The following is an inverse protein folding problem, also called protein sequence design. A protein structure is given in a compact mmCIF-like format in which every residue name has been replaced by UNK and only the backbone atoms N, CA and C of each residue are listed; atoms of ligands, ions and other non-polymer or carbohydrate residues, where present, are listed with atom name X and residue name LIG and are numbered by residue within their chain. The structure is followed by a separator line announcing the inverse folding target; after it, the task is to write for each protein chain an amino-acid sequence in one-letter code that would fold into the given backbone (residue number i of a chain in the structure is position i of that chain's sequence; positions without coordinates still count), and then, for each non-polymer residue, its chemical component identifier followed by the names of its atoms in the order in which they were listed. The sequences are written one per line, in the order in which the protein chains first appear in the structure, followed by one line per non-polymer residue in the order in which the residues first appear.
data_IF_649065978357
#
_entry.id   IF_649065978357
#
_cell.length_a   1.000
_cell.length_b   1.000
_cell.length_c   1.000
_cell.angle_alpha   90.00
_cell.angle_beta   90.00
_cell.angle_gamma   90.00
#
_symmetry.space_group_name_H-M   'P 1'
#
loop_
_entity.id
_entity.type
_entity.pdbx_description
1 polymer ?
#
# COMPACT_ATOMS: atom_id res chain seq x y z
N UNK A 1 31.46 12.47 8.19
CA UNK A 1 32.40 10.96 7.72
C UNK A 1 31.23 10.58 6.77
N UNK A 2 32.08 10.79 5.65
CA UNK A 2 31.25 9.95 4.24
C UNK A 2 31.54 8.58 4.07
N UNK A 3 29.96 8.33 3.75
CA UNK A 3 30.13 6.84 3.48
C UNK A 3 30.62 6.37 2.46
N UNK A 4 31.08 5.44 2.41
CA UNK A 4 31.84 5.06 1.21
C UNK A 4 30.84 4.81 -0.03
N UNK A 5 31.12 5.15 -1.47
CA UNK A 5 30.05 5.41 -2.45
C UNK A 5 29.49 3.57 -3.03
N UNK A 6 30.46 3.02 -2.58
CA UNK A 6 30.17 1.51 -2.68
C UNK A 6 28.47 1.19 -1.86
N UNK A 7 28.76 1.54 -0.82
CA UNK A 7 27.74 1.14 0.52
C UNK A 7 26.50 2.04 0.06
N UNK A 8 26.93 3.66 -0.26
CA UNK A 8 25.54 4.30 -0.41
C UNK A 8 24.87 3.46 -1.50
N UNK A 9 25.68 2.85 -2.78
CA UNK A 9 24.77 2.50 -3.67
C UNK A 9 24.21 1.03 -3.68
N UNK A 10 24.57 0.11 -2.73
CA UNK A 10 23.95 -0.89 -2.03
C UNK A 10 22.77 -0.74 -1.60
N UNK A 11 22.59 0.53 -0.27
CA UNK A 11 21.35 0.96 0.19
C UNK A 11 20.04 1.62 -0.85
N UNK A 12 20.62 1.78 -1.93
CA UNK A 12 19.72 2.85 -3.02
C UNK A 12 19.13 1.11 -3.38
N UNK A 13 19.65 0.37 -3.98
CA UNK A 13 19.60 -0.56 -4.31
C UNK A 13 18.44 -1.46 -3.73
N UNK A 14 18.69 -1.72 -2.68
CA UNK A 14 17.78 -2.54 -1.31
C UNK A 14 16.28 -1.43 -1.16
N UNK A 15 16.91 -0.27 -1.00
CA UNK A 15 15.62 0.71 -0.82
C UNK A 15 14.48 0.28 -2.18
N UNK A 16 14.76 0.19 -3.23
CA UNK A 16 14.10 0.06 -4.37
C UNK A 16 13.48 -1.24 -4.65
N UNK A 17 14.40 -2.17 -4.34
CA UNK A 17 13.59 -3.56 -4.05
C UNK A 17 12.93 -4.04 -3.24
N UNK A 18 13.21 -3.43 -1.99
CA UNK A 18 11.83 -3.59 -0.63
C UNK A 18 10.32 -2.62 -1.10
N UNK A 19 11.10 -1.17 -1.78
CA UNK A 19 9.85 -0.64 -2.70
C UNK A 19 8.96 -1.31 -3.24
N UNK A 20 9.67 -2.15 -4.35
CA UNK A 20 8.70 -3.01 -5.17
C UNK A 20 8.17 -4.09 -4.75
N UNK A 21 8.98 -4.54 -4.01
CA UNK A 21 8.49 -6.24 -3.09
C UNK A 21 6.69 -5.65 -2.57
N UNK A 22 7.45 -4.42 -1.05
CA UNK A 22 6.18 -3.64 -0.94
C UNK A 22 4.75 -3.27 -2.01
N UNK A 23 4.83 -2.71 -3.23
CA UNK A 23 4.06 -2.50 -4.05
C UNK A 23 3.06 -4.41 -4.94
N UNK A 24 4.47 -5.01 -5.17
CA UNK A 24 3.94 -6.62 -5.31
C UNK A 24 2.95 -6.92 -4.38
N UNK A 25 3.21 -6.67 -3.12
CA UNK A 25 2.37 -6.88 -1.83
C UNK A 25 1.00 -6.78 -1.87
N UNK A 26 0.80 -5.51 -1.82
CA UNK A 26 -0.62 -4.84 -1.85
C UNK A 26 -0.89 -5.10 -3.20
N UNK A 27 -0.90 -5.60 -4.37
CA UNK A 27 -1.73 -6.29 -5.43
C UNK A 27 -2.07 -7.20 -5.18
N UNK A 28 -1.68 -8.04 -4.42
CA UNK A 28 -1.78 -9.43 -4.05
C UNK A 28 -3.11 -9.36 -3.91
N UNK A 29 -3.19 -8.36 -2.77
CA UNK A 29 -4.64 -8.55 -1.89
C UNK A 29 -5.80 -7.82 -2.59
N UNK A 30 -5.32 -6.29 -3.01
CA UNK A 30 -6.50 -5.58 -3.76
C UNK A 30 -6.92 -5.91 -5.20
N UNK A 31 -6.18 -7.07 -5.78
CA UNK A 31 -7.05 -7.20 -6.98
C UNK A 31 -7.12 -8.87 -6.97
N UNK A 32 -7.07 -9.29 -5.49
CA UNK A 32 -7.84 -10.58 -5.28
C UNK A 32 -9.12 -10.77 -4.83
N UNK A 33 -9.56 -9.29 -4.88
CA UNK A 33 -11.32 -9.11 -3.83
C UNK A 33 -12.10 -9.67 -4.89
N UNK A 34 -11.57 -9.24 -6.45
CA UNK A 34 -13.20 -10.04 -7.47
C UNK A 34 -12.73 -11.44 -6.90
N UNK A 35 -11.66 -12.11 -6.91
CA UNK A 35 -12.60 -13.71 -6.32
C UNK A 35 -13.15 -13.96 -4.87
N UNK A 36 -13.11 -13.11 -4.15
CA UNK A 36 -13.43 -13.08 -2.85
C UNK A 36 -15.22 -12.94 -3.11
N UNK A 37 -15.27 -11.39 -4.05
CA UNK A 37 -16.54 -11.33 -3.87
C UNK A 37 -17.85 -12.20 -3.85
N UNK A 38 -17.55 -13.82 -4.86
CA UNK A 38 -18.40 -14.44 -4.90
C UNK A 38 -18.69 -15.55 -3.52
N UNK A 39 -17.25 -15.74 -3.04
CA UNK A 39 -17.24 -16.06 -1.90
C UNK A 39 -18.06 -15.40 -0.43
N UNK A 40 -17.90 -14.20 -0.59
CA UNK A 40 -18.65 -12.96 0.29
C UNK A 40 -20.12 -13.06 -0.11
N UNK A 41 -20.60 -13.49 -1.17
CA UNK A 41 -22.06 -13.77 -1.87
C UNK A 41 -22.48 -14.67 -0.89
N UNK A 42 -22.01 -16.23 -1.24
CA UNK A 42 -22.55 -17.19 -0.41
C UNK A 42 -22.82 -17.15 1.28
N UNK A 43 -21.57 -16.58 1.07
CA UNK A 43 -21.42 -16.70 3.06
C UNK A 43 -22.77 -15.93 3.72
N UNK A 44 -22.85 -14.59 3.05
CA UNK A 44 -23.56 -13.93 3.75
C UNK A 44 -24.81 -13.38 3.21
N UNK A 45 -25.07 -14.52 2.17
CA UNK A 45 -26.12 -14.02 1.42
C UNK A 45 -26.74 -12.56 0.72
N UNK A 46 -25.89 -12.11 0.34
CA UNK A 46 -25.70 -10.64 0.17
C UNK A 46 -26.15 -10.75 -1.36
N UNK A 47 -26.51 -8.91 -1.86
CA UNK A 47 -26.95 -8.99 -3.43
C UNK A 47 -25.25 -8.80 -4.15
N UNK A 48 -25.21 -8.79 -5.33
CA UNK A 48 -23.53 -8.58 -6.08
C UNK A 48 -23.56 -6.96 -5.84
N UNK A 49 -24.57 -5.83 -5.79
CA UNK A 49 -24.06 -4.65 -5.11
C UNK A 49 -23.80 -4.68 -3.36
N UNK A 50 -24.31 -5.19 -2.71
CA UNK A 50 -24.36 -5.18 -1.41
C UNK A 50 -22.26 -5.74 -1.43
N UNK A 51 -22.16 -6.54 -2.19
CA UNK A 51 -20.97 -7.39 -1.98
C UNK A 51 -19.57 -6.50 -2.56
N UNK A 52 -20.31 -6.09 -3.48
CA UNK A 52 -19.44 -4.52 -4.18
C UNK A 52 -18.62 -3.72 -3.03
N UNK A 53 -19.51 -3.36 -2.08
CA UNK A 53 -18.95 -2.61 -0.97
C UNK A 53 -17.42 -3.18 -0.83
N UNK A 54 -17.17 -3.96 -0.75
CA UNK A 54 -15.74 -4.77 -0.06
C UNK A 54 -14.44 -3.52 -1.12
N UNK A 55 -14.91 -3.83 -2.45
CA UNK A 55 -13.89 -2.95 -3.46
C UNK A 55 -14.07 -1.81 -3.22
N UNK A 56 -15.27 -1.00 -3.04
CA UNK A 56 -14.96 0.52 -2.60
C UNK A 56 -15.05 0.93 -1.58
N UNK A 57 -14.89 0.33 -0.49
CA UNK A 57 -14.19 0.26 1.15
C UNK A 57 -13.03 0.37 0.72
N UNK A 58 -12.06 -0.78 0.23
CA UNK A 58 -10.75 -0.48 -0.02
C UNK A 58 -10.43 0.82 -0.77
N UNK A 59 -11.12 1.06 -1.95
CA UNK A 59 -10.54 2.28 -2.74
C UNK A 59 -10.91 3.39 -1.92
N UNK A 60 -12.15 4.08 -1.40
CA UNK A 60 -12.54 4.79 -0.72
C UNK A 60 -11.50 5.41 0.59
N UNK A 61 -11.34 4.37 0.99
CA UNK A 61 -9.96 3.78 1.83
C UNK A 61 -8.84 4.89 1.32
N UNK A 62 -8.04 4.50 0.18
CA UNK A 62 -6.71 4.67 -0.28
C UNK A 62 -6.84 6.12 -0.43
N UNK A 63 -8.21 6.07 -1.21
CA UNK A 63 -8.78 7.95 -2.05
C UNK A 63 -8.71 8.85 -0.67
N UNK A 64 -9.26 9.11 0.72
CA UNK A 64 -9.13 9.54 1.67
C UNK A 64 -8.05 9.82 1.87
N UNK A 65 -7.05 8.70 2.16
CA UNK A 65 -5.43 8.88 2.70
C UNK A 65 -4.86 9.48 2.05
N UNK A 66 -5.03 9.49 0.44
CA UNK A 66 -4.28 10.23 -0.52
C UNK A 66 -4.79 12.00 -0.17
N UNK A 67 -6.11 12.20 -0.34
CA UNK A 67 -6.41 13.90 0.19
C UNK A 67 -6.42 14.07 1.02
N UNK A 68 -6.61 13.47 2.71
CA UNK A 68 -6.04 13.85 3.44
C UNK A 68 -4.70 13.41 4.43
N UNK A 69 -4.21 12.06 4.09
CA UNK A 69 -3.14 11.85 4.82
C UNK A 69 -1.49 12.18 3.79
N UNK A 70 -1.87 13.25 2.77
CA UNK A 70 -0.64 13.07 1.82
C UNK A 70 0.65 13.85 2.15
N UNK A 71 0.33 14.22 3.22
CA UNK A 71 1.51 15.34 4.05
C UNK A 71 2.22 14.68 4.85
N UNK A 72 1.71 13.73 5.48
CA UNK A 72 2.35 12.54 6.19
C UNK A 72 3.79 12.19 5.98
N UNK A 73 4.37 12.46 5.42
CA UNK A 73 5.47 12.06 4.75
C UNK A 73 6.24 13.14 4.40
N UNK A 74 5.85 14.08 4.18
CA UNK A 74 6.31 15.66 4.77
C UNK A 74 6.55 15.87 5.85
N UNK A 75 5.94 15.03 6.74
CA UNK A 75 6.02 15.91 8.17
C UNK A 75 6.80 15.29 9.07
N UNK A 76 6.78 13.36 8.85
CA UNK A 76 7.21 12.31 9.91
C UNK A 76 8.21 12.15 9.46
N UNK A 77 8.94 12.29 7.55
CA UNK A 77 9.57 11.59 6.72
C UNK A 77 9.38 10.46 6.27
N UNK A 78 9.89 10.06 4.87
CA UNK A 78 9.48 8.80 4.32
C UNK A 78 9.46 7.24 4.79
N UNK A 79 10.15 6.90 6.03
CA UNK A 79 10.30 5.83 6.33
C UNK A 79 9.65 5.99 7.34
N UNK A 80 9.07 6.44 8.58
CA UNK A 80 8.16 6.65 9.41
C UNK A 80 6.61 6.49 8.77
N UNK A 81 6.53 6.97 7.33
CA UNK A 81 5.18 6.81 7.19
C UNK A 81 5.03 5.78 6.33
N UNK A 82 5.50 5.18 5.77
CA UNK A 82 6.03 4.09 4.85
C UNK A 82 5.94 2.93 5.89
N UNK A 83 6.55 2.74 7.23
CA UNK A 83 6.53 1.68 8.25
C UNK A 83 4.97 1.56 8.76
N UNK A 84 4.36 2.89 9.01
CA UNK A 84 3.30 3.39 9.73
C UNK A 84 2.01 2.53 8.71
N UNK A 85 2.16 2.25 7.09
CA UNK A 85 1.19 1.80 6.31
C UNK A 85 1.64 1.04 6.39
N UNK A 86 2.64 0.11 6.59
CA UNK A 86 3.27 -1.23 6.76
C UNK A 86 2.34 -1.86 7.65
N UNK A 87 2.31 -1.04 8.85
CA UNK A 87 1.46 -1.80 10.29
C UNK A 87 0.24 -1.93 10.24
N UNK A 88 0.03 -0.68 10.17
CA UNK A 88 -1.69 -0.30 10.23
C UNK A 88 -2.28 -1.07 8.89
N UNK A 89 -1.53 -1.98 7.78
CA UNK A 89 -2.15 -2.94 7.01
C UNK A 89 -2.09 -4.37 7.72
N UNK A 90 -1.35 -4.75 8.29
CA UNK A 90 -0.43 -5.94 9.12
C UNK A 90 -1.57 -6.34 9.84
N UNK A 91 -1.50 -5.11 10.96
CA UNK A 91 -2.42 -5.60 11.72
C UNK A 91 -4.01 -5.81 11.32
N UNK A 92 -4.76 -5.11 10.74
CA UNK A 92 -5.86 -5.09 10.03
C UNK A 92 -5.96 -6.39 9.21
N UNK A 93 -4.81 -6.71 8.34
CA UNK A 93 -4.58 -8.05 7.85
C UNK A 93 -4.93 -9.55 8.46
N UNK A 94 -4.20 -9.48 9.76
CA UNK A 94 -4.51 -10.26 10.87
C UNK A 94 -5.78 -10.44 11.58
N UNK A 95 -6.58 -9.17 11.43
CA UNK A 95 -7.87 -9.47 12.06
C UNK A 95 -9.29 -10.23 11.36
N UNK A 96 -8.19 -9.82 9.63
CA UNK A 96 -9.70 -10.81 8.94
C UNK A 96 -9.88 -12.46 9.85
N UNK A 97 -8.69 -12.85 10.26
CA UNK A 97 -9.48 -14.40 10.84
C UNK A 97 -10.54 -13.94 11.68
N UNK A 98 -9.83 -13.34 12.66
CA UNK A 98 -10.96 -12.95 13.92
C UNK A 98 -12.81 -12.49 13.49
N UNK A 99 -12.98 -12.26 12.96
CA UNK A 99 -14.14 -11.12 11.61
C UNK A 99 -14.75 -12.64 11.44
N UNK A 100 -16.12 -12.53 11.73
CA UNK A 100 -17.81 -13.44 11.38
C UNK A 100 -18.29 -12.50 10.88
N UNK A 101 -18.56 -11.10 10.97
CA UNK A 101 -19.52 -10.25 9.71
C UNK A 101 -19.25 -9.48 8.80
N UNK A 102 -19.96 -9.30 7.77
CA UNK A 102 -19.87 -8.81 6.44
C UNK A 102 -19.35 -7.29 6.87
N UNK A 103 -20.07 -6.52 7.74
CA UNK A 103 -19.59 -5.10 8.00
C UNK A 103 -18.23 -4.83 9.03
N UNK A 104 -17.71 -5.96 9.73
CA UNK A 104 -16.58 -6.09 10.00
C UNK A 104 -15.67 -5.99 8.77
N UNK A 105 -15.83 -7.13 8.04
CA UNK A 105 -14.45 -7.21 6.93
C UNK A 105 -14.84 -6.48 6.16
N UNK A 106 -15.90 -4.82 6.01
CA UNK A 106 -15.91 -4.04 5.13
C UNK A 106 -15.08 -2.38 5.85
N UNK A 107 -15.17 -2.40 7.33
CA UNK A 107 -14.53 -1.76 7.94
C UNK A 107 -12.72 -1.70 7.54
N UNK A 108 -12.59 -3.69 8.15
CA UNK A 108 -11.09 -4.06 7.66
C UNK A 108 -10.37 -3.72 6.46
N UNK A 109 -11.32 -3.40 5.38
CA UNK A 109 -10.87 -3.19 4.40
C UNK A 109 -10.92 -1.85 4.10
N UNK A 110 -11.62 -1.10 4.37
CA UNK A 110 -11.31 0.67 4.37
C UNK A 110 -9.88 0.91 5.36
N UNK A 111 -9.71 0.14 6.51
CA UNK A 111 -8.57 0.26 7.44
C UNK A 111 -7.14 0.22 6.46
N UNK A 112 -7.59 -1.12 5.88
CA UNK A 112 -6.54 -1.49 5.21
C UNK A 112 -6.31 -0.69 3.88
N UNK A 113 -7.31 -0.12 2.71
CA UNK A 113 -7.17 1.06 2.15
C UNK A 113 -6.35 1.99 2.64
N UNK A 114 -6.74 2.73 3.79
CA UNK A 114 -6.31 4.09 4.55
C UNK A 114 -4.90 3.60 4.50
N UNK A 115 -4.33 2.34 5.13
CA UNK A 115 -3.11 2.33 4.88
C UNK A 115 -2.29 1.60 3.69
N UNK A 116 -2.62 1.46 2.57
CA UNK A 116 -2.31 1.30 1.44
C UNK A 116 -2.51 3.01 0.97
N UNK A 117 -2.76 3.94 1.05
CA UNK A 117 -2.97 5.28 0.92
C UNK A 117 -1.72 6.07 1.29
N UNK A 118 -1.83 5.51 2.65
CA UNK A 118 -0.06 6.09 3.60
C UNK A 118 1.00 5.50 3.03
N UNK A 119 0.91 4.54 3.11
CA UNK A 119 2.37 3.85 2.30
C UNK A 119 2.44 4.28 1.15
N UNK A 120 1.30 4.37 0.16
CA UNK A 120 1.67 4.94 -1.61
C UNK A 120 2.04 6.72 -1.09
N UNK A 121 1.54 7.14 0.09
CA UNK A 121 2.38 8.90 0.00
C UNK A 121 3.85 8.94 0.08
N UNK A 122 4.40 7.89 1.02
CA UNK A 122 5.55 7.35 1.55
C UNK A 122 6.13 7.39 0.47
N UNK A 123 6.08 6.18 -0.50
CA UNK A 123 6.75 5.55 -1.04
C UNK A 123 6.95 6.18 -2.17
N UNK A 124 6.39 7.12 -3.19
CA UNK A 124 5.82 7.75 -4.03
C UNK A 124 7.37 8.68 -3.90
N UNK A 125 6.63 9.34 -2.07
CA UNK A 125 8.03 10.72 -1.96
C UNK A 125 9.21 10.43 -2.14
N UNK A 126 9.65 8.55 -1.66
CA UNK A 126 10.88 8.19 -1.30
C UNK A 126 11.50 8.20 -2.65
N UNK A 127 10.47 7.36 -3.89
CA UNK A 127 11.05 7.44 -5.49
C UNK A 127 10.99 8.92 -5.88
N UNK A 128 10.76 9.85 -5.33
CA UNK A 128 10.99 11.70 -6.18
C UNK A 128 12.38 11.61 -5.39
N UNK A 129 12.95 11.77 -3.96
CA UNK A 129 13.81 11.76 -3.41
C UNK A 129 15.08 10.87 -4.17
N UNK A 130 14.99 9.99 -4.13
CA UNK A 130 15.77 9.00 -4.99
C UNK A 130 16.61 8.85 -6.15
N UNK A 131 15.37 9.07 -6.96
CA UNK A 131 15.49 9.33 -8.34
C UNK A 131 16.79 10.54 -8.93
N UNK A 132 17.49 10.61 -9.94
CA UNK A 132 18.58 11.69 -9.94
C UNK A 132 18.34 12.50 -11.07
N UNK A 133 17.25 12.17 -11.99
CA UNK A 133 16.32 12.46 -13.42
C UNK A 133 15.22 11.97 -13.39
N UNK A 134 14.30 12.99 -14.49
CA UNK A 134 13.01 12.76 -14.91
C UNK A 134 13.28 10.92 -15.61
N UNK A 135 13.89 10.73 -16.34
CA UNK A 135 14.07 9.44 -16.71
C UNK A 135 14.45 8.17 -15.56
N UNK A 136 15.30 8.71 -14.65
CA UNK A 136 15.34 7.58 -13.59
C UNK A 136 14.12 7.73 -12.64
N UNK A 137 13.34 8.41 -12.89
CA UNK A 137 11.82 8.15 -11.88
C UNK A 137 10.85 7.40 -12.40
N UNK A 138 11.36 8.01 -13.74
CA UNK A 138 9.96 7.25 -14.77
C UNK A 138 10.31 5.49 -14.93
N UNK A 139 11.58 5.12 -14.87
CA UNK A 139 12.05 4.09 -14.91
C UNK A 139 11.86 3.27 -14.14
N UNK A 140 12.00 3.99 -12.75
CA UNK A 140 11.46 3.55 -11.18
C UNK A 140 10.07 3.23 -11.21
N UNK A 141 8.91 4.22 -11.40
CA UNK A 141 8.09 4.05 -11.00
C UNK A 141 7.16 2.59 -12.65
N UNK A 142 8.32 2.70 -13.27
CA UNK A 142 7.59 1.24 -14.85
C UNK A 142 7.94 0.42 -13.90
N UNK A 143 9.20 0.11 -13.00
CA UNK A 143 9.51 -1.17 -12.31
C UNK A 143 8.61 -1.16 -11.18
N UNK A 144 7.68 -0.40 -10.74
CA UNK A 144 6.63 -0.35 -9.57
C UNK A 144 5.43 -1.05 -10.14
N UNK A 145 5.35 -0.56 -11.48
CA UNK A 145 4.34 -0.91 -11.75
C UNK A 145 3.86 -2.17 -12.43
N UNK A 146 5.46 -2.88 -12.81
CA UNK A 146 5.62 -3.89 -13.63
C UNK A 146 5.48 -5.21 -11.88
N UNK A 147 6.27 -4.53 -10.86
CA UNK A 147 5.87 -5.52 -9.84
C UNK A 147 4.63 -5.62 -9.20
N UNK A 148 3.80 -4.43 -9.19
CA UNK A 148 2.59 -4.68 -9.01
C UNK A 148 1.37 -5.55 -10.20
N UNK A 149 2.04 -5.39 -11.16
CA UNK A 149 1.33 -6.84 -12.24
C UNK A 149 1.79 -7.62 -12.20
N UNK A 150 2.97 -8.23 -11.31
CA UNK A 150 3.35 -9.54 -10.84
C UNK A 150 2.27 -10.07 -9.66
N UNK A 151 2.39 -9.02 -8.78
CA UNK A 151 1.31 -9.15 -7.61
C UNK A 151 0.04 -9.18 -7.60
N UNK A 152 -0.68 -8.65 -8.96
CA UNK A 152 -2.28 -8.54 -9.32
C UNK A 152 -2.57 -10.54 -10.29
N UNK A 153 -1.62 -10.94 -10.56
CA UNK A 153 -1.24 -12.09 -10.84
C UNK A 153 -1.30 -13.39 -10.20
N UNK A 154 -0.37 -13.17 -9.37
CA UNK A 154 0.24 -14.36 -7.74
C UNK A 154 -1.01 -13.64 -6.72
N UNK A 155 -1.31 -12.86 -6.54
CA UNK A 155 -2.33 -12.74 -5.23
C UNK A 155 -3.78 -13.57 -5.76
N UNK A 156 -4.49 -13.40 -7.06
CA UNK A 156 -5.59 -14.02 -7.10
C UNK A 156 -5.30 -15.59 -7.31
N UNK A 157 -3.97 -16.05 -8.20
CA UNK A 157 -3.32 -17.54 -7.99
C UNK A 157 -3.05 -17.83 -6.70
N UNK A 158 -2.73 -17.70 -5.64
CA UNK A 158 -3.18 -18.08 -4.33
C UNK A 158 -4.52 -18.39 -3.93
N UNK A 159 -5.13 -17.50 -3.85
CA UNK A 159 -6.81 -17.75 -3.91
C UNK A 159 -7.05 -18.39 -4.42
N UNK A 160 -7.01 -18.68 -5.60
CA UNK A 160 -7.74 -19.44 -5.82
C UNK A 160 -7.34 -21.00 -5.63
N UNK A 161 -6.27 -21.29 -5.82
CA UNK A 161 -5.66 -22.64 -4.89
C UNK A 161 -6.50 -22.61 -3.27
N UNK A 162 -6.25 -22.13 -2.44
CA UNK A 162 -6.90 -22.22 -1.23
C UNK A 162 -8.04 -22.08 -1.09
N UNK A 163 -8.69 -21.75 -2.16
CA UNK A 163 -10.39 -21.87 -2.42
C UNK A 163 -10.83 -23.30 -3.09
N UNK A 164 -9.51 -23.80 -4.20
CA UNK A 164 -9.97 -25.39 -4.92
C UNK A 164 -9.52 -26.21 -3.40
N UNK A 165 -8.26 -26.03 -2.06
CA UNK A 165 -8.00 -26.60 -0.92
C UNK A 165 -9.31 -26.41 -0.35
N UNK A 166 -10.33 -25.44 -0.41
CA UNK A 166 -11.44 -25.70 0.39
C UNK A 166 -10.89 -24.52 1.52
N UNK A 167 -9.84 -24.08 1.61
CA UNK A 167 -9.30 -23.06 2.48
C UNK A 167 -9.78 -22.00 2.55
N UNK A 168 -10.14 -21.21 3.86
CA UNK A 168 -11.08 -19.57 3.43
C UNK A 168 -10.03 -18.36 3.22
N UNK A 169 -11.16 -17.72 2.03
CA UNK A 169 -10.05 -16.60 1.45
C UNK A 169 -9.49 -15.72 2.66
N UNK A 170 -9.85 -15.87 3.82
CA UNK A 170 -9.42 -14.89 4.89
C UNK A 170 -7.58 -14.89 5.15
N UNK A 171 -7.13 -16.25 4.40
CA UNK A 171 -5.80 -16.54 4.58
C UNK A 171 -5.16 -16.17 3.97
N UNK A 172 -5.38 -15.67 2.55
CA UNK A 172 -4.42 -14.57 1.54
C UNK A 172 -4.42 -13.56 2.29
N UNK A 173 -5.17 -12.94 3.21
CA UNK A 173 -5.02 -11.52 4.33
C UNK A 173 -3.72 -12.18 5.37
N UNK A 174 -3.98 -13.34 5.56
CA UNK A 174 -2.69 -13.31 6.85
C UNK A 174 -1.50 -14.09 6.47
N UNK A 175 -1.44 -14.28 5.00
CA UNK A 175 -0.52 -14.12 4.10
C UNK A 175 0.35 -13.30 3.82
N UNK A 176 -0.55 -12.16 3.85
CA UNK A 176 0.14 -10.99 3.06
C UNK A 176 0.67 -9.80 4.30
N UNK A 177 -0.26 -10.30 5.36
CA UNK A 177 0.14 -9.35 6.54
C UNK A 177 1.28 -10.14 7.34
N UNK A 178 1.57 -11.15 7.14
CA UNK A 178 2.77 -12.09 7.39
C UNK A 178 4.26 -11.49 6.72
N UNK A 179 4.01 -11.81 5.70
CA UNK A 179 4.97 -10.72 4.27
C UNK A 179 5.13 -9.32 4.95
N UNK A 180 4.12 -8.33 5.25
CA UNK A 180 4.12 -6.95 5.26
C UNK A 180 4.97 -7.34 6.62
N UNK A 181 4.47 -7.70 7.71
CA UNK A 181 5.73 -7.97 9.13
C UNK A 181 7.02 -8.02 8.64
N UNK A 182 7.42 -9.02 7.79
CA UNK A 182 8.93 -8.97 7.22
C UNK A 182 9.54 -7.73 6.62
N UNK A 183 8.68 -7.19 5.80
CA UNK A 183 8.88 -6.27 5.06
C UNK A 183 8.95 -4.77 6.15
N UNK A 184 8.65 -4.79 7.07
CA UNK A 184 8.70 -3.82 8.05
C UNK A 184 9.98 -4.25 8.95
N UNK A 185 10.43 -5.23 9.33
CA UNK A 185 11.66 -6.24 9.72
C UNK A 185 12.52 -5.60 8.56
N UNK A 186 12.07 -5.63 7.10
CA UNK A 186 13.70 -5.12 6.37
C UNK A 186 13.59 -3.88 6.30
N UNK A 187 12.68 -3.26 6.01
CA UNK A 187 12.45 -1.34 5.96
C UNK A 187 13.73 -0.24 7.32
N UNK A 188 12.71 -1.34 8.39
CA UNK A 188 13.41 -0.70 9.78
C UNK A 188 14.93 -1.16 10.05
N UNK A 189 15.68 -2.22 9.39
CA UNK A 189 17.17 -2.58 9.19
C UNK A 189 17.93 -0.96 7.85
N UNK A 190 16.86 -0.74 7.26
CA UNK A 190 17.92 -0.07 6.14
C UNK A 190 17.68 1.48 6.35
N UNK A 191 19.22 1.87 6.39
CA UNK A 191 19.05 3.73 6.53
C UNK A 191 18.37 4.26 5.16
N UNK A 192 17.23 5.08 5.18
CA UNK A 192 16.60 5.95 4.28
C UNK A 192 17.15 7.11 4.08
N UNK A 193 17.41 7.37 2.73
CA UNK A 193 18.02 9.21 2.71
C UNK A 193 17.46 10.02 3.56
N UNK A 194 17.70 11.40 3.75
CA UNK A 194 17.42 12.22 4.88
C UNK A 194 16.83 12.99 3.93
N UNK A 195 15.28 13.24 4.16
CA UNK A 195 14.67 14.04 3.83
C UNK A 195 14.63 15.68 3.11
N UNK A 196 14.65 15.77 2.20
CA UNK A 196 15.17 17.17 2.00
C UNK A 196 13.87 17.42 2.23
N UNK A 197 13.51 18.52 3.70
CA UNK A 197 11.88 19.48 4.31
C UNK A 197 12.16 20.29 2.89
N UNK A 198 10.52 19.53 2.56
CA UNK A 198 10.17 20.79 1.43
C UNK A 198 10.05 22.07 2.57
N UNK A 199 10.76 23.33 1.66
CA UNK A 199 10.52 24.43 2.26
C UNK A 199 9.31 24.85 2.07
N UNK A 200 8.69 24.94 3.54
CA UNK A 200 7.10 24.25 3.69
C UNK A 200 6.55 25.66 3.31
N UNK A 201 6.40 25.92 2.12
CA UNK A 201 4.83 26.71 1.36
C UNK A 201 4.10 25.56 1.39
N UNK A 202 3.12 25.65 2.72
CA UNK A 202 2.45 24.89 2.68
C UNK A 202 1.01 25.60 1.56
N UNK A 203 1.23 24.44 0.77
CA UNK A 203 0.33 24.82 -0.49
C UNK A 203 -1.16 24.83 0.56
N UNK A 204 -2.02 25.86 1.01
CA UNK A 204 -2.82 25.22 1.87
C UNK A 204 -4.04 25.12 1.04
N UNK A 205 -5.09 24.28 1.50
CA UNK A 205 -6.28 23.72 0.83
C UNK A 205 -7.10 25.15 0.50
N UNK A 206 -6.91 26.37 0.81
CA UNK A 206 -7.22 27.56 0.78
C UNK A 206 -6.69 28.16 -1.07
N UNK A 207 -5.27 27.43 -1.52
CA UNK A 207 -5.12 27.73 -2.68
C UNK A 207 -5.36 27.00 -3.99
N UNK A 208 -5.32 25.47 -3.15
CA UNK A 208 -6.04 24.50 -4.40
C UNK A 208 -7.68 25.05 -4.60
N UNK A 209 -8.45 25.13 -3.76
CA UNK A 209 -9.45 25.96 -3.76
C UNK A 209 -9.74 26.77 -4.74
N UNK A 210 -8.77 27.96 -4.38
CA UNK A 210 -8.90 29.25 -5.30
C UNK A 210 -8.39 29.00 -6.66
N UNK A 211 -7.27 27.71 -6.87
CA UNK A 211 -7.08 27.44 -8.21
C UNK A 211 -8.67 26.56 -9.01
N UNK A 212 -9.03 25.97 -8.13
CA UNK A 212 -10.32 25.10 -9.10
C UNK A 212 -11.57 26.25 -8.72
N UNK A 213 -11.25 27.48 -9.03
CA UNK A 213 -12.51 28.36 -8.91
C UNK A 213 -11.99 30.00 -10.19
N UNK A 214 -11.10 29.97 -10.32
CA UNK A 214 -10.58 30.68 -11.61
C UNK A 214 -9.72 29.80 -12.40
N UNK A 215 -10.57 29.48 -13.17
CA UNK A 215 -10.63 28.16 -15.04
C UNK A 215 -9.43 29.79 -15.60
#
# INVERSE_FOLDING_TARGET
MIEPAIERRHNLALIKTLTYVMFMMFAMTTDSVGLIIPEIIKTFRLSLTAAGTFQYATMAGIALAGLFLGQLADRFGRRPTIVFGLTLFAAASYLFVAGESFPFFAVLLAISGIAIGVFKTGALALIGDIAKSTAEHTAIMNTVEGFFGVGSIVGPAILARLLADGISWKWLYVLAGSICALLIVAATQVRYPRTMKATSETVGLNRTIRALKNP
#
